data_IF_993034950757
#
_entry.id   IF_993034950757
#
_cell.length_a   1.000
_cell.length_b   1.000
_cell.length_c   1.000
_cell.angle_alpha   90.00
_cell.angle_beta   90.00
_cell.angle_gamma   90.00
#
_symmetry.space_group_name_H-M   'P 1'
#
loop_
_entity.id
_entity.type
_entity.pdbx_description
1 polymer ?
#
# COMPACT_ATOMS: atom_id res chain seq x y z
N UNK A 1 -47.81 -5.37 44.32
CA UNK A 1 -46.43 -4.70 44.05
C UNK A 1 -45.66 -5.85 42.94
N UNK A 2 -45.87 -5.88 41.59
CA UNK A 2 -45.31 -6.89 41.35
C UNK A 2 -44.95 -6.87 39.50
N UNK A 3 -44.87 -6.40 39.14
CA UNK A 3 -44.59 -5.91 38.09
C UNK A 3 -42.99 -5.80 37.27
N UNK A 4 -42.23 -5.73 38.24
CA UNK A 4 -40.36 -5.29 37.96
C UNK A 4 -40.00 -6.40 36.80
N UNK A 5 -39.94 -8.49 37.29
CA UNK A 5 -39.35 -8.78 37.11
C UNK A 5 -39.46 -9.14 35.32
N UNK A 6 -40.49 -9.02 35.06
CA UNK A 6 -40.91 -9.08 32.98
C UNK A 6 -40.26 -8.43 32.23
N UNK A 7 -40.53 -6.80 32.72
CA UNK A 7 -39.85 -5.96 32.31
C UNK A 7 -37.98 -5.89 32.15
N UNK A 8 -37.40 -6.59 33.05
CA UNK A 8 -36.32 -6.50 33.44
C UNK A 8 -35.54 -8.02 32.05
N UNK A 9 -36.25 -8.95 32.53
CA UNK A 9 -36.28 -10.21 31.31
C UNK A 9 -36.41 -10.07 30.00
N UNK A 10 -37.42 -8.60 29.48
CA UNK A 10 -37.54 -8.14 28.15
C UNK A 10 -36.45 -7.19 27.70
N UNK A 11 -35.92 -6.78 28.77
CA UNK A 11 -34.43 -6.12 28.56
C UNK A 11 -33.31 -6.92 28.37
N UNK A 12 -33.29 -8.17 28.99
CA UNK A 12 -32.18 -9.05 28.89
C UNK A 12 -32.19 -9.59 26.81
N UNK A 13 -33.19 -10.69 26.85
CA UNK A 13 -33.99 -10.82 25.38
C UNK A 13 -33.42 -9.76 24.62
N UNK A 14 -33.87 -8.40 24.80
CA UNK A 14 -33.65 -7.90 23.57
C UNK A 14 -31.75 -7.10 23.52
N UNK A 15 -31.18 -6.96 24.00
CA UNK A 15 -29.86 -6.80 24.57
C UNK A 15 -29.15 -7.73 23.83
N UNK A 16 -29.56 -9.59 23.80
CA UNK A 16 -28.80 -10.59 23.76
C UNK A 16 -29.04 -10.82 22.15
N UNK A 17 -30.45 -10.32 21.94
CA UNK A 17 -30.95 -10.27 20.06
C UNK A 17 -29.98 -9.45 19.27
N UNK A 18 -29.56 -8.50 20.40
CA UNK A 18 -28.62 -7.38 19.52
C UNK A 18 -27.06 -7.62 19.25
N UNK A 19 -27.05 -8.07 20.54
CA UNK A 19 -25.59 -9.08 20.39
C UNK A 19 -25.36 -9.75 19.63
N UNK A 20 -26.46 -10.75 19.30
CA UNK A 20 -26.41 -11.94 18.13
C UNK A 20 -26.53 -11.26 17.02
N UNK A 21 -27.17 -10.56 16.66
CA UNK A 21 -26.94 -9.84 15.13
C UNK A 21 -26.27 -9.04 15.08
N UNK A 22 -24.95 -8.29 15.62
CA UNK A 22 -24.10 -7.77 15.73
C UNK A 22 -23.02 -8.64 15.27
N UNK A 23 -22.96 -10.20 16.56
CA UNK A 23 -22.05 -11.05 15.77
C UNK A 23 -21.83 -11.91 14.51
N UNK A 24 -23.55 -11.89 14.17
CA UNK A 24 -23.70 -12.76 12.60
C UNK A 24 -23.46 -11.48 12.04
N UNK A 25 -23.45 -9.92 11.82
CA UNK A 25 -22.83 -9.37 11.34
C UNK A 25 -21.42 -9.30 10.86
N UNK A 26 -20.61 -9.39 12.21
CA UNK A 26 -19.35 -9.54 12.19
C UNK A 26 -19.13 -11.00 11.22
N UNK A 27 -19.56 -12.18 11.58
CA UNK A 27 -19.04 -13.14 11.11
C UNK A 27 -19.90 -13.71 9.64
N UNK A 28 -20.44 -12.17 8.68
CA UNK A 28 -20.45 -12.48 7.62
C UNK A 28 -19.62 -11.19 6.92
N UNK A 29 -19.11 -10.28 7.69
CA UNK A 29 -17.78 -8.91 6.80
C UNK A 29 -16.58 -9.99 6.95
N UNK A 30 -16.18 -10.63 8.40
CA UNK A 30 -14.90 -11.42 8.26
C UNK A 30 -14.25 -12.20 6.89
N UNK A 31 -15.07 -13.54 6.47
CA UNK A 31 -14.96 -13.99 5.12
C UNK A 31 -14.57 -12.99 3.78
N UNK A 32 -15.29 -11.52 4.06
CA UNK A 32 -15.60 -10.87 2.53
C UNK A 32 -13.71 -9.53 3.25
N UNK A 33 -13.35 -9.39 4.43
CA UNK A 33 -12.22 -8.77 4.60
C UNK A 33 -10.72 -9.65 4.48
N UNK A 34 -11.63 -10.90 4.37
CA UNK A 34 -10.29 -11.97 4.41
C UNK A 34 -10.40 -12.17 2.46
N UNK A 35 -11.14 -12.23 1.83
CA UNK A 35 -10.65 -12.14 0.37
C UNK A 35 -10.48 -10.71 0.22
N UNK A 36 -10.65 -9.73 0.36
CA UNK A 36 -9.95 -8.16 -0.08
C UNK A 36 -8.61 -8.50 0.15
N UNK A 37 -8.42 -9.08 1.48
CA UNK A 37 -6.91 -8.80 1.96
C UNK A 37 -6.28 -9.94 1.13
N UNK A 38 -6.63 -11.11 1.12
CA UNK A 38 -5.92 -11.87 0.03
C UNK A 38 -5.86 -11.35 -1.07
N UNK A 39 -6.82 -10.96 -1.55
CA UNK A 39 -6.98 -10.51 -3.06
C UNK A 39 -5.61 -9.23 -3.57
N UNK A 40 -5.41 -8.38 -2.49
CA UNK A 40 -4.98 -6.95 -2.19
C UNK A 40 -3.13 -7.75 -1.95
N UNK A 41 -3.01 -8.66 -1.61
CA UNK A 41 -1.94 -9.51 -1.61
C UNK A 41 -1.25 -10.11 -2.66
N UNK A 42 -2.12 -10.96 -3.13
CA UNK A 42 -2.39 -11.55 -4.57
C UNK A 42 -2.01 -9.92 -5.87
N UNK A 43 -2.11 -9.42 -5.77
CA UNK A 43 -1.97 -8.02 -6.68
C UNK A 43 -0.59 -7.10 -6.04
N UNK A 44 -0.58 -7.68 -5.32
CA UNK A 44 1.15 -6.66 -4.81
C UNK A 44 2.21 -7.90 -5.13
N UNK A 45 2.10 -8.93 -4.46
CA UNK A 45 3.06 -9.92 -4.98
C UNK A 45 3.00 -10.42 -6.31
N UNK A 46 2.33 -10.15 -6.75
CA UNK A 46 2.18 -10.47 -8.59
C UNK A 46 2.03 -9.10 -9.74
N UNK A 47 1.74 -8.20 -9.37
CA UNK A 47 2.14 -7.20 -10.45
C UNK A 47 2.57 -6.17 -9.68
N UNK A 48 2.89 -5.75 -8.72
CA UNK A 48 3.74 -4.72 -7.71
C UNK A 48 5.11 -4.70 -7.55
N UNK A 49 5.40 -5.80 -6.73
CA UNK A 49 6.25 -6.38 -6.41
C UNK A 49 7.61 -6.65 -7.58
N UNK A 50 7.07 -7.29 -8.64
CA UNK A 50 7.89 -7.88 -9.23
C UNK A 50 8.58 -6.20 -10.15
N UNK A 51 7.59 -5.29 -9.74
CA UNK A 51 8.55 -3.68 -11.13
C UNK A 51 9.23 -3.25 -9.51
N UNK A 52 8.60 -2.81 -8.74
CA UNK A 52 9.30 -2.01 -7.61
C UNK A 52 10.85 -2.99 -6.81
N UNK A 53 10.59 -4.04 -6.43
CA UNK A 53 12.09 -4.71 -5.87
C UNK A 53 13.06 -4.35 -7.00
N UNK A 54 12.84 -4.88 -8.39
CA UNK A 54 14.18 -4.53 -9.37
C UNK A 54 14.24 -3.03 -9.49
N UNK A 55 13.43 -1.72 -9.29
CA UNK A 55 14.29 -0.30 -9.47
C UNK A 55 14.51 -0.01 -7.58
N UNK A 56 13.84 -0.83 -6.84
CA UNK A 56 14.68 -0.14 -5.31
C UNK A 56 16.20 -0.88 -5.04
N UNK A 57 16.24 -2.10 -6.18
CA UNK A 57 17.55 -2.67 -6.22
C UNK A 57 18.82 -1.67 -7.02
N UNK A 58 17.87 -0.92 -8.23
CA UNK A 58 18.93 -0.19 -8.85
C UNK A 58 19.19 1.41 -8.43
N UNK A 59 18.22 1.96 -7.92
CA UNK A 59 18.13 2.85 -6.79
C UNK A 59 19.15 2.86 -5.85
N UNK A 60 19.13 1.95 -5.20
CA UNK A 60 20.06 1.53 -3.54
C UNK A 60 21.62 1.21 -3.90
N UNK A 61 21.88 0.80 -5.30
CA UNK A 61 23.03 0.21 -5.68
C UNK A 61 23.75 1.50 -6.41
N UNK A 62 22.95 2.63 -7.16
CA UNK A 62 23.78 3.65 -7.64
C UNK A 62 23.18 4.76 -6.62
N UNK A 63 22.42 4.90 -6.09
CA UNK A 63 22.32 6.56 -4.74
C UNK A 63 22.02 7.70 -5.63
N UNK A 64 21.60 7.64 -6.73
CA UNK A 64 20.72 9.25 -7.36
C UNK A 64 20.59 10.41 -6.64
N UNK A 65 20.76 11.43 -6.60
CA UNK A 65 20.13 12.43 -6.14
C UNK A 65 19.07 12.79 -6.24
N UNK A 66 19.29 12.88 -7.87
CA UNK A 66 17.32 12.52 -8.40
C UNK A 66 16.49 11.85 -8.33
N UNK A 67 16.34 11.24 -6.96
CA UNK A 67 15.64 9.98 -6.83
C UNK A 67 14.37 9.50 -7.60
N UNK A 68 13.29 10.42 -7.55
CA UNK A 68 12.03 10.50 -8.61
C UNK A 68 12.26 10.01 -9.76
N UNK A 69 13.17 10.89 -10.92
CA UNK A 69 13.50 11.02 -12.22
C UNK A 69 14.19 9.63 -12.40
N UNK A 70 15.48 9.01 -11.68
CA UNK A 70 15.57 8.19 -11.78
C UNK A 70 15.01 6.61 -12.25
N UNK A 71 13.89 6.57 -10.78
CA UNK A 71 13.05 5.60 -10.50
C UNK A 71 11.70 5.46 -11.50
N UNK A 72 11.36 7.39 -12.09
CA UNK A 72 10.73 6.71 -13.07
C UNK A 72 11.63 6.39 -14.72
N UNK A 73 12.82 6.74 -14.96
CA UNK A 73 13.42 6.03 -16.46
C UNK A 73 13.92 4.53 -15.92
N UNK A 74 14.09 4.42 -14.17
CA UNK A 74 14.44 2.99 -14.34
C UNK A 74 12.95 1.85 -13.99
N UNK A 75 11.59 2.37 -13.91
CA UNK A 75 11.05 1.62 -14.69
C UNK A 75 10.11 1.66 -15.94
N UNK A 76 10.58 2.71 -16.70
CA UNK A 76 10.18 2.77 -17.95
C UNK A 76 11.40 1.67 -18.80
N UNK A 77 12.41 1.62 -18.04
CA UNK A 77 13.52 0.43 -19.03
C UNK A 77 14.38 1.85 -19.99
N UNK A 78 14.25 2.96 -19.59
CA UNK A 78 15.31 4.27 -20.27
C UNK A 78 15.94 4.66 -19.51
N UNK A 79 16.48 4.03 -18.29
CA UNK A 79 17.91 4.43 -17.53
C UNK A 79 19.25 4.99 -18.07
N UNK A 80 19.35 5.99 -18.07
CA UNK A 80 20.85 6.21 -18.70
C UNK A 80 21.36 7.15 -17.39
N UNK A 81 22.52 6.08 -17.07
CA UNK A 81 23.22 6.31 -15.63
C UNK A 81 24.43 7.52 -15.83
N UNK A 82 24.72 8.18 -16.95
CA UNK A 82 25.12 9.32 -17.44
C UNK A 82 24.69 10.63 -17.24
N UNK A 83 23.71 10.68 -16.91
CA UNK A 83 22.84 11.82 -16.33
C UNK A 83 22.78 12.39 -15.23
N UNK A 84 23.00 11.78 -14.27
CA UNK A 84 22.63 11.79 -12.94
C UNK A 84 23.71 11.63 -12.14
N UNK A 85 24.02 12.74 -10.94
CA UNK A 85 24.93 12.82 -9.53
C UNK A 85 24.57 11.85 -8.91
N UNK A 86 25.84 11.21 -8.07
CA UNK A 86 25.77 10.00 -7.39
C UNK A 86 25.90 10.62 -6.10
N UNK A 87 25.17 10.04 -4.85
CA UNK A 87 25.70 10.96 -3.24
C UNK A 87 26.30 9.58 -2.58
N UNK A 88 27.59 9.85 -1.93
CA UNK A 88 27.57 8.68 -1.25
C UNK A 88 27.27 8.79 -0.02
N UNK A 89 25.73 7.99 0.24
CA UNK A 89 25.08 8.02 1.88
C UNK A 89 25.48 6.49 2.11
N UNK A 90 25.81 6.15 3.63
CA UNK A 90 25.17 4.63 4.08
C UNK A 90 23.57 4.53 3.63
N UNK A 91 23.97 3.29 2.48
CA UNK A 91 22.21 2.37 1.93
C UNK A 91 21.10 3.17 2.84
N UNK A 92 21.00 2.85 4.15
CA UNK A 92 20.20 2.82 4.95
C UNK A 92 19.71 4.26 5.11
N UNK A 93 20.56 4.98 5.31
CA UNK A 93 20.48 6.80 5.24
C UNK A 93 20.26 6.91 4.16
N UNK A 94 20.21 6.66 3.01
CA UNK A 94 19.84 7.05 1.62
C UNK A 94 18.35 6.46 1.27
N UNK A 95 18.31 5.34 1.94
CA UNK A 95 17.08 4.80 1.51
C UNK A 95 15.82 5.52 2.66
N UNK A 96 16.02 5.76 3.63
CA UNK A 96 15.35 6.38 4.75
C UNK A 96 15.28 7.68 4.79
N UNK A 97 15.99 8.41 4.22
CA UNK A 97 15.84 10.19 3.25
C UNK A 97 15.04 9.80 2.34
N UNK A 98 15.83 9.42 1.13
CA UNK A 98 15.65 9.96 -0.44
C UNK A 98 13.96 8.84 -0.81
N UNK A 99 14.48 8.02 -0.80
CA UNK A 99 13.31 6.40 -1.29
C UNK A 99 12.52 5.55 -0.88
N UNK A 100 12.31 5.72 0.68
CA UNK A 100 11.12 5.32 1.31
C UNK A 100 9.97 5.89 1.36
N UNK A 101 10.13 7.31 1.55
CA UNK A 101 8.50 7.79 0.93
C UNK A 101 7.96 7.85 -0.77
N UNK A 102 8.97 7.77 -1.40
CA UNK A 102 8.56 7.19 -3.31
C UNK A 102 7.89 6.04 -3.08
N UNK A 103 8.53 4.77 -2.17
CA UNK A 103 8.21 3.26 -2.41
C UNK A 103 7.03 3.26 -1.57
N UNK A 104 6.92 3.75 -0.44
CA UNK A 104 5.39 4.20 0.29
C UNK A 104 4.30 4.26 -0.74
N UNK A 105 4.36 5.70 -1.11
CA UNK A 105 3.47 6.01 -2.29
C UNK A 105 2.97 5.28 -2.90
N UNK A 106 4.02 5.02 -3.80
CA UNK A 106 4.05 3.83 -5.20
C UNK A 106 2.92 2.54 -4.90
N UNK A 107 3.42 1.99 -3.80
CA UNK A 107 2.88 1.10 -3.56
C UNK A 107 1.48 1.19 -2.85
N UNK A 108 0.91 2.25 -2.43
CA UNK A 108 -0.30 2.44 -1.49
C UNK A 108 -0.81 2.73 -2.88
N UNK A 109 -0.95 3.73 -3.67
CA UNK A 109 -1.54 4.31 -4.68
C UNK A 109 -1.80 3.21 -5.80
N UNK A 110 -0.65 2.28 -5.78
CA UNK A 110 -1.02 1.70 -7.32
C UNK A 110 -1.55 -0.04 -6.53
N UNK A 111 -2.29 -0.08 -5.42
CA UNK A 111 -2.82 -0.82 -4.77
C UNK A 111 -4.52 -0.21 -4.97
N UNK A 112 -4.70 1.16 -4.63
CA UNK A 112 -5.86 1.98 -4.95
C UNK A 112 -6.40 1.96 -6.10
N UNK A 113 -5.33 2.52 -6.79
CA UNK A 113 -5.90 2.82 -8.65
C UNK A 113 -5.59 1.59 -9.03
N UNK A 114 -5.47 0.39 -9.12
CA UNK A 114 -5.42 -1.04 -9.70
C UNK A 114 -5.24 -0.89 -11.05
N UNK A 115 -4.13 0.09 -11.55
CA UNK A 115 -3.86 0.01 -12.99
C UNK A 115 -3.67 -0.82 -13.83
N UNK A 116 -4.13 -1.17 -15.42
CA UNK A 116 -4.24 -2.05 -16.02
C UNK A 116 -2.79 -2.15 -16.45
N UNK A 117 -1.60 -1.42 -16.67
CA UNK A 117 -0.46 -1.21 -16.38
C UNK A 117 0.43 -0.54 -15.59
N UNK A 118 0.81 -1.10 -14.33
CA UNK A 118 1.30 -1.27 -13.53
C UNK A 118 2.81 -0.65 -13.66
N UNK A 119 2.98 -0.74 -14.70
CA UNK A 119 4.56 -0.24 -14.66
C UNK A 119 4.57 1.16 -15.52
N UNK A 120 3.84 1.42 -16.62
CA UNK A 120 3.33 2.84 -17.13
C UNK A 120 3.06 4.05 -15.54
N UNK A 121 1.89 3.36 -15.35
CA UNK A 121 1.64 4.27 -13.92
C UNK A 121 2.25 4.28 -12.91
N UNK A 122 3.10 3.58 -12.47
CA UNK A 122 4.59 3.72 -11.69
C UNK A 122 5.23 4.56 -12.33
N UNK A 123 5.85 4.59 -13.39
CA UNK A 123 6.60 5.77 -13.82
C UNK A 123 6.39 7.12 -14.50
N UNK A 124 5.03 7.18 -14.50
CA UNK A 124 4.73 8.39 -14.60
C UNK A 124 3.76 9.38 -12.68
N UNK A 125 4.16 8.24 -11.95
CA UNK A 125 3.73 8.97 -11.30
C UNK A 125 5.21 9.06 -10.31
N UNK A 126 6.23 8.43 -10.27
CA UNK A 126 7.22 9.17 -10.03
C UNK A 126 7.75 10.17 -10.94
N UNK A 127 7.44 10.62 -12.38
CA UNK A 127 8.20 11.49 -13.06
C UNK A 127 7.07 12.81 -11.99
N UNK A 128 5.88 12.85 -11.94
CA UNK A 128 5.22 13.79 -11.14
C UNK A 128 5.32 14.31 -9.99
N UNK A 129 6.77 13.54 -9.30
CA UNK A 129 7.37 13.58 -8.42
C UNK A 129 8.61 14.28 -8.17
N UNK A 130 9.33 14.17 -9.79
CA UNK A 130 10.30 14.79 -10.20
C UNK A 130 10.85 16.13 -9.90
N UNK A 131 10.24 16.93 -9.94
CA UNK A 131 10.02 18.34 -9.30
C UNK A 131 10.09 18.44 -7.72
N UNK A 132 9.99 17.53 -7.11
CA UNK A 132 10.10 17.76 -5.53
C UNK A 132 10.87 16.73 -4.77
N UNK A 133 11.63 16.34 -5.87
CA UNK A 133 12.53 15.17 -5.04
C UNK A 133 14.03 15.29 -6.26
#
# INVERSE_FOLDING_TARGET
MEQQPQKIRNKGVAISALIRDEQERYRMHDPYLKAALDETYQYITTKVDPVLTKVLEEVLLYQPDQTADFLANAVRGTLNLKKYNYVELKRQNYFDRKVRHLMVLATNTAIRERPANVQDFLAELFEARSKFY
#
